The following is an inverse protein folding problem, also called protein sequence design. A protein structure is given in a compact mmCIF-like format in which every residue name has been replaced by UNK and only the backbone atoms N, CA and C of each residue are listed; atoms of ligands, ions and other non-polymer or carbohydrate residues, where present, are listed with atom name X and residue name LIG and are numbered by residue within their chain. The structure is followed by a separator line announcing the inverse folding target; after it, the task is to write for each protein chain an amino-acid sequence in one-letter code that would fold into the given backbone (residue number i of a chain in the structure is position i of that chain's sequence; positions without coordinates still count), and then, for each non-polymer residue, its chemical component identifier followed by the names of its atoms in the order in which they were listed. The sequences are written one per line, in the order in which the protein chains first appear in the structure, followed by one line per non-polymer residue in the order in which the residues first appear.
data_IF_200320432955
#
_entry.id   IF_200320432955
#
_cell.length_a   1.000
_cell.length_b   1.000
_cell.length_c   1.000
_cell.angle_alpha   90.00
_cell.angle_beta   90.00
_cell.angle_gamma   90.00
#
_symmetry.space_group_name_H-M   'P 1'
#
loop_
_entity.id
_entity.type
_entity.pdbx_description
1 polymer ?
#
# COMPACT_ATOMS: atom_id res chain seq x y z
N UNK A 1 24.19 -13.70 53.16
CA UNK A 1 25.67 -12.87 53.59
C UNK A 1 25.44 -11.91 53.20
N UNK A 2 25.01 -11.17 53.49
CA UNK A 2 25.21 -9.37 53.68
C UNK A 2 26.32 -8.85 52.91
N UNK A 3 25.94 -7.83 52.14
CA UNK A 3 27.15 -6.75 51.73
C UNK A 3 26.30 -5.46 50.68
N UNK A 4 25.90 -5.13 51.23
CA UNK A 4 26.42 -3.53 51.16
C UNK A 4 26.66 -2.54 50.13
N UNK A 5 25.80 -1.33 49.81
CA UNK A 5 25.42 -0.09 49.58
C UNK A 5 27.49 0.50 49.22
N UNK A 6 26.96 1.10 48.35
CA UNK A 6 27.47 2.60 48.57
C UNK A 6 27.10 3.42 47.19
N UNK A 7 26.22 4.87 47.82
CA UNK A 7 26.00 6.21 47.38
C UNK A 7 27.11 6.40 46.58
N UNK A 8 27.32 7.27 45.50
CA UNK A 8 27.74 8.60 45.02
C UNK A 8 27.19 9.62 44.60
N UNK A 9 26.92 10.86 45.15
CA UNK A 9 25.97 12.02 44.90
C UNK A 9 27.47 12.65 44.32
N UNK A 10 27.14 13.34 43.45
CA UNK A 10 28.20 14.22 42.66
C UNK A 10 27.20 15.22 41.87
N UNK A 11 26.83 16.87 42.66
CA UNK A 11 26.44 17.59 42.27
C UNK A 11 27.20 19.08 41.69
N UNK A 12 26.98 19.46 40.28
CA UNK A 12 28.16 20.69 40.06
C UNK A 12 26.48 21.39 39.23
N UNK A 13 26.59 22.50 39.69
CA UNK A 13 26.30 23.26 39.71
C UNK A 13 26.90 24.37 38.68
N UNK A 14 26.41 24.70 37.37
CA UNK A 14 27.63 25.79 36.27
C UNK A 14 25.94 26.64 35.97
N UNK A 15 27.11 28.25 36.34
CA UNK A 15 26.29 29.27 36.41
C UNK A 15 26.27 29.90 35.16
N UNK A 16 25.04 30.81 34.81
CA UNK A 16 24.34 31.95 33.64
C UNK A 16 25.33 32.69 33.92
N UNK A 17 25.62 33.37 32.79
CA UNK A 17 25.88 34.52 32.15
C UNK A 17 25.50 35.04 30.87
N UNK A 18 24.54 36.51 31.50
CA UNK A 18 23.88 37.32 30.65
C UNK A 18 25.01 37.78 29.40
N UNK A 19 24.59 37.54 28.26
CA UNK A 19 24.55 38.65 27.42
C UNK A 19 23.68 39.58 27.23
N UNK A 20 24.00 40.95 27.46
CA UNK A 20 23.05 42.06 26.70
C UNK A 20 23.03 41.82 25.05
N UNK A 21 21.95 41.58 24.25
CA UNK A 21 22.06 42.65 23.20
C UNK A 21 21.50 43.75 22.81
N UNK A 22 21.87 44.50 21.72
CA UNK A 22 21.34 45.85 21.53
C UNK A 22 20.23 45.86 20.69
N UNK A 23 19.09 46.42 21.43
CA UNK A 23 18.03 46.64 20.54
C UNK A 23 18.48 48.10 19.21
N UNK A 24 18.37 47.58 17.72
CA UNK A 24 18.20 48.67 16.77
C UNK A 24 17.25 48.45 15.81
N UNK A 25 16.17 50.24 16.52
CA UNK A 25 15.37 50.54 15.69
C UNK A 25 15.47 50.44 14.29
N UNK A 26 14.41 49.57 13.65
CA UNK A 26 13.72 49.47 12.27
C UNK A 26 12.87 50.44 12.01
N UNK A 27 13.27 51.41 11.18
CA UNK A 27 12.21 52.29 10.30
C UNK A 27 11.56 51.37 9.36
N UNK A 28 9.98 51.49 9.14
CA UNK A 28 9.01 50.91 8.23
C UNK A 28 9.12 51.58 6.93
N UNK A 29 9.66 50.62 6.04
CA UNK A 29 9.47 50.98 4.49
C UNK A 29 8.16 50.02 3.97
N UNK A 30 7.66 51.30 3.50
CA UNK A 30 6.01 51.12 2.70
C UNK A 30 6.76 50.13 1.25
N UNK A 31 5.83 48.80 1.74
CA UNK A 31 5.99 47.66 0.74
C UNK A 31 4.91 48.28 -0.28
N UNK A 32 4.75 48.31 -1.36
CA UNK A 32 3.97 48.67 -2.93
C UNK A 32 3.94 46.87 -3.21
N UNK A 33 2.50 46.51 -3.07
CA UNK A 33 1.97 45.13 -3.14
C UNK A 33 2.15 44.86 -4.42
N UNK A 34 2.95 44.35 -5.77
CA UNK A 34 2.68 43.59 -7.11
C UNK A 34 2.21 42.57 -6.94
N UNK A 35 1.33 41.76 -7.82
CA UNK A 35 0.74 40.95 -7.43
C UNK A 35 1.58 39.53 -8.01
N UNK A 36 2.24 38.87 -7.45
CA UNK A 36 2.88 37.69 -8.08
C UNK A 36 2.11 36.69 -8.87
N UNK A 37 2.18 36.88 -9.65
CA UNK A 37 1.42 35.62 -10.70
C UNK A 37 2.41 34.83 -10.37
N UNK A 38 1.94 33.70 -9.93
CA UNK A 38 2.30 32.11 -9.99
C UNK A 38 2.44 31.73 -11.38
N UNK A 39 3.69 31.63 -12.04
CA UNK A 39 3.46 30.21 -13.32
C UNK A 39 3.85 29.29 -12.82
N UNK A 40 2.73 28.78 -12.79
CA UNK A 40 2.00 27.16 -13.16
C UNK A 40 3.48 26.57 -14.16
N UNK A 41 4.27 26.44 -14.27
CA UNK A 41 5.09 25.88 -15.11
C UNK A 41 4.16 23.87 -14.78
N UNK A 42 3.48 23.60 -16.15
CA UNK A 42 2.68 22.41 -16.28
C UNK A 42 3.30 21.04 -16.07
N UNK A 43 4.62 21.28 -16.66
CA UNK A 43 5.54 20.26 -16.49
C UNK A 43 6.61 19.59 -15.42
N UNK A 44 5.87 19.51 -14.54
CA UNK A 44 6.72 18.55 -13.07
C UNK A 44 6.40 17.37 -13.90
N UNK A 45 7.25 16.62 -14.35
CA UNK A 45 7.23 15.14 -14.72
C UNK A 45 6.60 14.70 -13.49
N UNK A 46 5.77 13.44 -13.60
CA UNK A 46 5.19 12.60 -13.07
C UNK A 46 6.02 11.65 -12.20
N UNK A 47 7.34 12.12 -12.85
CA UNK A 47 8.22 11.03 -12.51
C UNK A 47 9.34 11.31 -10.60
N UNK A 48 8.61 12.36 -10.30
CA UNK A 48 9.20 12.31 -9.15
C UNK A 48 8.18 12.56 -7.82
N UNK A 49 7.22 12.54 -8.11
CA UNK A 49 5.97 12.01 -6.93
C UNK A 49 5.76 11.03 -5.98
N UNK A 50 6.66 11.06 -4.60
CA UNK A 50 6.60 9.82 -3.90
C UNK A 50 5.32 9.86 -3.24
N UNK A 51 4.47 8.72 -2.95
CA UNK A 51 3.22 8.85 -2.10
C UNK A 51 3.93 8.21 -0.63
N UNK A 52 3.04 9.02 0.44
CA UNK A 52 3.06 8.65 1.76
C UNK A 52 1.83 9.00 2.32
N UNK A 53 1.93 8.61 3.65
CA UNK A 53 1.01 8.97 4.58
C UNK A 53 -0.05 10.61 4.29
N UNK A 54 0.49 11.44 4.04
CA UNK A 54 0.48 12.97 4.50
C UNK A 54 -0.41 13.31 2.93
N UNK A 55 -0.16 12.79 2.03
CA UNK A 55 -0.58 12.75 0.02
C UNK A 55 -1.17 11.72 -0.29
N UNK A 56 -1.11 10.34 0.04
CA UNK A 56 -1.99 9.25 -0.51
C UNK A 56 -3.38 9.89 -1.00
N UNK A 57 -4.03 10.06 0.13
CA UNK A 57 -5.57 10.37 0.26
C UNK A 57 -5.82 11.52 -0.61
N UNK A 58 -5.29 12.36 -0.55
CA UNK A 58 -5.80 13.59 -2.13
C UNK A 58 -5.38 12.99 -2.99
N UNK A 59 -3.93 12.59 -3.53
CA UNK A 59 -3.67 12.08 -4.47
C UNK A 59 -4.47 10.81 -5.03
N UNK A 60 -4.76 9.81 -4.49
CA UNK A 60 -5.86 8.97 -4.77
C UNK A 60 -7.59 9.52 -5.24
N UNK A 61 -7.77 10.18 -4.40
CA UNK A 61 -9.32 10.91 -4.66
C UNK A 61 -8.92 12.52 -6.17
N UNK A 62 -8.16 12.68 -6.52
CA UNK A 62 -7.62 13.22 -7.52
C UNK A 62 -7.75 12.32 -8.60
N UNK A 63 -7.00 11.52 -8.07
CA UNK A 63 -6.48 9.89 -9.56
C UNK A 63 -7.85 9.19 -9.66
N UNK A 64 -8.97 8.85 -9.25
CA UNK A 64 -10.12 8.39 -9.04
C UNK A 64 -11.10 8.84 -10.36
N UNK A 65 -10.73 10.19 -10.09
CA UNK A 65 -11.56 11.24 -10.96
C UNK A 65 -11.37 11.02 -12.45
N UNK A 66 -9.87 10.62 -12.76
CA UNK A 66 -9.60 10.58 -14.16
C UNK A 66 -9.28 9.27 -14.89
N UNK A 67 -9.16 8.19 -13.57
CA UNK A 67 -9.01 6.90 -13.96
C UNK A 67 -9.61 5.83 -13.73
N UNK A 68 -10.97 5.86 -14.35
CA UNK A 68 -12.39 5.00 -13.91
C UNK A 68 -12.00 3.24 -14.66
N UNK A 69 -10.94 3.47 -15.17
CA UNK A 69 -10.47 1.77 -15.31
C UNK A 69 -11.31 0.30 -14.62
N UNK A 70 -11.58 -0.36 -14.71
CA UNK A 70 -12.22 -0.93 -13.51
C UNK A 70 -11.91 -2.73 -14.13
N UNK A 71 -11.19 -3.28 -14.87
CA UNK A 71 -11.27 -4.50 -15.02
C UNK A 71 -9.92 -4.53 -15.86
N UNK A 72 -8.64 -6.02 -14.85
CA UNK A 72 -7.57 -6.14 -15.37
C UNK A 72 -7.41 -7.40 -15.40
N UNK A 73 -6.21 -7.63 -16.35
CA UNK A 73 -5.77 -9.34 -16.18
C UNK A 73 -4.17 -9.56 -15.31
N UNK A 74 -4.53 -10.45 -15.10
CA UNK A 74 -3.29 -11.26 -14.33
C UNK A 74 -2.50 -12.10 -15.54
N UNK A 75 -1.39 -12.22 -15.64
CA UNK A 75 -0.93 -13.20 -16.62
C UNK A 75 0.13 -14.17 -15.96
N UNK A 76 -0.11 -15.38 -15.77
CA UNK A 76 0.68 -16.26 -14.82
C UNK A 76 1.35 -16.91 -15.63
N UNK A 77 1.91 -18.10 -15.01
CA UNK A 77 2.32 -19.45 -16.06
C UNK A 77 1.12 -20.36 -15.85
N UNK A 78 0.48 -20.13 -14.80
CA UNK A 78 -1.10 -21.00 -15.12
C UNK A 78 -1.91 -20.77 -15.60
N UNK A 79 -1.94 -19.32 -16.34
CA UNK A 79 -2.88 -18.66 -16.92
C UNK A 79 -3.25 -17.63 -16.76
N UNK A 80 -4.59 -17.10 -17.48
CA UNK A 80 -5.43 -15.64 -17.21
C UNK A 80 -6.21 -15.40 -15.77
N UNK A 81 -6.12 -14.63 -15.24
CA UNK A 81 -6.68 -14.51 -14.31
C UNK A 81 -7.42 -12.77 -14.50
N UNK A 82 -9.06 -12.86 -14.62
CA UNK A 82 -9.87 -11.70 -15.43
C UNK A 82 -10.05 -10.87 -14.25
N UNK A 83 -9.49 -9.58 -13.45
CA UNK A 83 -10.59 -9.25 -12.24
C UNK A 83 -11.70 -7.78 -12.46
N UNK A 84 -12.33 -7.69 -12.04
CA UNK A 84 -13.21 -6.60 -11.86
C UNK A 84 -13.04 -5.75 -10.60
N UNK A 85 -12.98 -4.99 -10.65
CA UNK A 85 -12.16 -3.91 -9.60
C UNK A 85 -13.94 -3.11 -8.99
N UNK A 86 -13.93 -2.47 -7.62
CA UNK A 86 -15.42 -2.42 -7.37
C UNK A 86 -15.13 -0.48 -7.50
N UNK A 87 -15.73 0.07 -7.90
CA UNK A 87 -16.11 1.55 -7.93
C UNK A 87 -16.26 2.37 -6.37
N UNK A 88 -17.15 1.22 -5.76
CA UNK A 88 -17.49 1.46 -4.03
C UNK A 88 -16.49 1.98 -3.33
N UNK A 89 -14.95 0.95 -3.38
CA UNK A 89 -13.91 0.51 -2.64
C UNK A 89 -13.12 1.65 -3.56
N UNK A 90 -13.10 2.85 -3.98
CA UNK A 90 -12.35 3.63 -4.98
C UNK A 90 -10.83 4.05 -4.66
N UNK A 91 -10.59 3.67 -3.37
CA UNK A 91 -8.62 3.99 -2.45
C UNK A 91 -8.33 2.71 -3.06
N UNK A 92 -9.09 1.61 -3.13
CA UNK A 92 -8.12 0.23 -3.67
C UNK A 92 -8.30 0.03 -4.75
N UNK A 93 -9.58 0.65 -5.47
CA UNK A 93 -9.42 0.26 -7.14
C UNK A 93 -8.57 1.42 -7.78
N UNK A 94 -8.29 2.82 -7.03
CA UNK A 94 -7.54 3.62 -8.22
C UNK A 94 -5.90 3.08 -7.69
N UNK A 95 -5.75 2.52 -6.53
CA UNK A 95 -4.22 2.03 -6.15
C UNK A 95 -3.64 0.76 -7.16
N UNK A 96 -4.47 0.38 -7.69
CA UNK A 96 -4.44 -1.26 -8.54
C UNK A 96 -4.22 -0.51 -9.43
N UNK A 97 -4.99 0.16 -10.09
CA UNK A 97 -5.06 0.68 -11.72
C UNK A 97 -3.13 1.12 -11.81
N UNK A 98 -2.98 2.70 -10.48
CA UNK A 98 -1.72 3.13 -10.59
C UNK A 98 -0.48 2.05 -10.50
N UNK A 99 -0.57 1.16 -9.62
CA UNK A 99 0.31 0.32 -9.44
C UNK A 99 0.72 -0.42 -11.11
N UNK A 100 -0.59 -0.91 -11.51
CA UNK A 100 -0.98 -1.47 -12.76
C UNK A 100 -0.09 -0.97 -13.94
N UNK A 101 -0.53 0.66 -13.70
CA UNK A 101 0.10 1.32 -15.08
C UNK A 101 1.74 1.42 -14.46
N UNK A 102 2.11 1.59 -13.34
CA UNK A 102 3.52 1.68 -13.74
C UNK A 102 4.25 0.30 -13.40
N UNK A 103 3.72 -0.74 -13.87
CA UNK A 103 4.37 -2.05 -13.82
C UNK A 103 4.76 -2.26 -12.83
N UNK A 104 4.02 -2.09 -11.53
CA UNK A 104 4.55 -2.34 -9.77
C UNK A 104 4.41 -4.02 -10.28
N UNK A 105 3.60 -4.75 -9.94
CA UNK A 105 2.78 -6.18 -10.11
C UNK A 105 4.06 -6.93 -10.99
N UNK A 106 3.87 -6.14 -12.34
CA UNK A 106 5.01 -7.59 -13.57
C UNK A 106 6.47 -7.90 -13.02
N UNK A 107 6.60 -9.34 -12.84
CA UNK A 107 7.16 -10.14 -12.53
C UNK A 107 7.31 -10.17 -10.54
N UNK A 108 6.03 -9.88 -10.10
CA UNK A 108 6.00 -9.88 -8.93
C UNK A 108 6.00 -11.49 -8.22
N UNK A 109 5.20 -12.45 -7.25
CA UNK A 109 4.74 -13.69 -6.79
C UNK A 109 3.73 -13.67 -6.66
N UNK A 110 2.65 -14.82 -6.53
CA UNK A 110 2.10 -15.09 -5.52
C UNK A 110 2.84 -15.67 -4.44
N UNK A 111 3.06 -15.47 -2.89
CA UNK A 111 4.42 -15.45 -2.13
C UNK A 111 3.79 -16.51 -0.64
N UNK A 112 2.25 -15.89 -0.65
CA UNK A 112 1.58 -17.09 0.28
C UNK A 112 0.22 -17.31 -0.59
N UNK A 113 0.34 -19.12 -0.28
CA UNK A 113 -0.41 -19.90 -0.80
C UNK A 113 -1.17 -20.43 0.22
N UNK A 114 -2.42 -21.05 0.45
CA UNK A 114 -3.08 -21.90 1.34
C UNK A 114 -4.07 -21.98 0.67
N UNK A 115 -4.37 -23.85 0.50
CA UNK A 115 -5.47 -24.27 0.20
C UNK A 115 -6.55 -24.66 0.59
N UNK A 116 -8.00 -24.09 -0.07
CA UNK A 116 -8.93 -23.52 0.81
C UNK A 116 -8.86 -22.50 1.76
N UNK A 117 -7.90 -21.45 0.96
CA UNK A 117 -8.44 -20.70 2.05
C UNK A 117 -8.11 -18.98 0.80
N UNK A 118 -6.50 -18.58 0.70
CA UNK A 118 -6.68 -17.71 -0.05
C UNK A 118 -5.05 -18.20 -0.95
N UNK A 119 -5.15 -17.25 -2.11
CA UNK A 119 -3.84 -16.85 -2.57
C UNK A 119 -3.48 -15.47 -2.56
N UNK A 120 -2.21 -15.12 -2.17
CA UNK A 120 -1.95 -13.87 -2.07
C UNK A 120 -0.62 -13.56 -2.70
N UNK A 121 -0.63 -12.18 -3.55
CA UNK A 121 0.26 -11.79 -4.07
C UNK A 121 0.56 -10.41 -4.11
N UNK A 122 1.57 -10.04 -5.21
CA UNK A 122 1.90 -8.41 -5.44
C UNK A 122 3.32 -8.37 -4.36
N UNK A 123 3.73 -8.84 -4.56
CA UNK A 123 5.51 -9.15 -3.47
C UNK A 123 5.90 -10.30 -3.79
N UNK A 124 7.34 -9.85 -3.80
CA UNK A 124 8.43 -10.62 -4.12
C UNK A 124 9.45 -10.55 -3.41
N UNK A 125 10.79 -11.01 -2.93
CA UNK A 125 12.27 -10.85 -1.83
C UNK A 125 13.08 -10.39 -2.73
N UNK A 126 12.69 -10.31 -3.98
CA UNK A 126 13.92 -9.63 -5.50
C UNK A 126 13.86 -8.29 -4.63
N UNK A 127 15.21 -7.27 -5.24
CA UNK A 127 15.85 -5.93 -4.90
C UNK A 127 14.91 -5.57 -6.11
N UNK A 128 14.91 -5.71 -7.41
CA UNK A 128 13.97 -5.02 -8.64
C UNK A 128 12.45 -4.33 -7.73
N UNK A 129 12.21 -5.37 -7.36
CA UNK A 129 10.47 -5.12 -6.26
C UNK A 129 10.54 -4.29 -5.33
N UNK A 130 11.74 -4.34 -4.13
CA UNK A 130 12.10 -3.49 -3.48
C UNK A 130 12.05 -2.01 -3.83
N UNK A 131 13.18 -2.19 -4.82
CA UNK A 131 13.39 -0.80 -6.27
C UNK A 131 12.10 -0.30 -6.36
N UNK A 132 11.04 -0.51 -6.37
CA UNK A 132 9.70 -0.18 -7.53
C UNK A 132 9.23 0.56 -6.20
N UNK A 133 8.71 -0.06 -5.28
CA UNK A 133 8.03 0.14 -4.20
C UNK A 133 8.76 1.53 -3.39
N UNK A 134 10.28 1.73 -3.26
CA UNK A 134 10.87 3.04 -2.73
C UNK A 134 10.70 4.03 -4.19
N UNK A 135 10.47 3.66 -5.20
CA UNK A 135 10.31 4.70 -6.33
C UNK A 135 8.76 5.30 -6.00
N UNK A 136 7.64 4.53 -5.57
CA UNK A 136 6.17 4.75 -5.64
C UNK A 136 6.65 5.60 -4.38
N UNK A 137 6.55 4.78 -3.12
CA UNK A 137 6.33 5.62 -1.89
C UNK A 137 6.37 4.54 -0.83
N UNK A 138 6.06 5.01 0.63
CA UNK A 138 5.08 4.15 2.06
C UNK A 138 4.69 4.79 1.90
N UNK A 139 3.50 3.67 2.12
CA UNK A 139 2.07 4.44 2.47
C UNK A 139 0.65 3.68 2.71
N UNK A 140 -0.02 3.62 3.49
CA UNK A 140 -1.34 2.72 3.41
C UNK A 140 -2.10 3.53 2.82
N UNK A 141 -3.48 2.19 2.75
CA UNK A 141 -5.05 2.82 2.54
C UNK A 141 -5.45 2.68 3.46
N UNK A 142 -6.66 3.56 3.47
CA UNK A 142 -8.25 3.61 4.75
C UNK A 142 -8.52 1.99 4.66
N UNK A 143 -9.36 1.53 5.81
CA UNK A 143 -9.92 0.38 5.36
C UNK A 143 -11.58 0.35 5.20
N UNK A 144 -12.37 0.59 4.55
CA UNK A 144 -13.38 0.59 3.52
C UNK A 144 -14.24 -0.98 3.89
N UNK A 145 -14.28 -1.69 4.44
CA UNK A 145 -15.18 -2.80 4.89
C UNK A 145 -16.65 -2.39 5.11
N UNK A 146 -17.12 -1.43 5.26
CA UNK A 146 -18.24 -1.34 5.44
C UNK A 146 -19.22 -0.94 4.20
N UNK A 147 -18.39 -1.35 2.88
CA UNK A 147 -19.25 -1.20 1.87
C UNK A 147 -20.04 -2.52 1.53
N UNK A 148 -20.17 -3.34 2.19
CA UNK A 148 -21.24 -4.27 1.90
C UNK A 148 -20.51 -5.41 1.06
N UNK A 149 -19.50 -5.67 0.94
CA UNK A 149 -18.78 -6.68 0.41
C UNK A 149 -18.97 -7.83 1.15
N UNK A 150 -18.51 -9.32 0.79
CA UNK A 150 -18.55 -10.06 1.80
C UNK A 150 -16.99 -11.23 1.09
N UNK A 151 -16.44 -11.49 1.72
CA UNK A 151 -15.39 -12.47 1.24
C UNK A 151 -15.90 -14.28 0.70
N UNK A 152 -16.38 -13.86 0.00
CA UNK A 152 -17.04 -14.85 -1.04
C UNK A 152 -16.03 -15.34 -1.85
N UNK A 153 -15.83 -16.38 -2.42
CA UNK A 153 -15.18 -17.47 -3.32
C UNK A 153 -14.61 -16.37 -4.46
N UNK A 154 -13.52 -16.24 -5.07
CA UNK A 154 -13.27 -15.43 -6.38
C UNK A 154 -13.63 -13.82 -5.63
N UNK A 155 -13.17 -13.44 -4.56
CA UNK A 155 -13.41 -12.00 -4.13
C UNK A 155 -11.97 -11.43 -4.33
N UNK A 156 -11.38 -10.59 -4.40
CA UNK A 156 -9.98 -9.91 -4.21
C UNK A 156 -9.65 -9.38 -3.33
N UNK A 157 -8.98 -8.87 -2.30
CA UNK A 157 -9.19 -8.30 -0.79
C UNK A 157 -7.50 -7.62 -0.89
N UNK A 158 -7.52 -6.87 0.03
CA UNK A 158 -6.03 -6.31 0.42
C UNK A 158 -5.76 -6.42 1.54
N UNK A 159 -4.00 -7.43 2.22
CA UNK A 159 -3.95 -7.44 3.26
C UNK A 159 -3.62 -6.14 3.92
N UNK A 160 -3.84 -6.46 5.54
CA UNK A 160 -3.71 -5.36 6.41
C UNK A 160 -2.23 -6.00 6.95
N UNK A 161 -1.26 -4.87 7.95
CA UNK A 161 -0.42 -5.57 8.61
C UNK A 161 -0.61 -6.23 10.43
N UNK A 162 -0.95 -7.03 10.53
CA UNK A 162 -1.03 -6.74 12.00
C UNK A 162 -0.56 -6.31 13.02
N UNK A 163 0.80 -6.02 12.87
CA UNK A 163 1.47 -5.19 13.82
C UNK A 163 1.51 -3.61 14.04
N UNK A 164 0.98 -2.99 15.06
CA UNK A 164 0.77 -1.34 15.36
C UNK A 164 -0.43 -0.96 14.18
N UNK A 165 -1.38 -1.77 13.43
CA UNK A 165 -2.52 -1.23 12.89
C UNK A 165 -3.85 -1.40 13.51
N UNK A 166 -4.03 -0.92 14.69
CA UNK A 166 -5.35 -0.97 15.61
C UNK A 166 -6.46 -0.81 14.08
N UNK A 167 -6.36 -0.14 13.30
CA UNK A 167 -7.23 0.69 12.25
C UNK A 167 -7.64 -0.33 11.10
N UNK A 168 -6.62 -1.20 10.95
CA UNK A 168 -6.88 -2.51 9.49
C UNK A 168 -6.32 -1.58 8.18
N UNK A 169 -5.56 -0.42 8.55
CA UNK A 169 -5.05 -0.04 7.05
C UNK A 169 -4.60 -0.73 6.32
N UNK A 170 -4.61 -1.23 4.76
CA UNK A 170 -4.32 -1.87 4.17
C UNK A 170 -2.94 -1.74 3.38
N UNK A 171 -2.32 -2.70 3.16
CA UNK A 171 -0.91 -3.02 2.59
C UNK A 171 -1.65 -2.66 0.99
N UNK A 172 -0.87 -1.41 0.41
CA UNK A 172 -1.25 -1.01 -0.79
C UNK A 172 -0.56 -2.02 -2.14
N UNK A 173 0.28 -2.67 -1.60
CA UNK A 173 1.15 -3.01 -2.72
C UNK A 173 1.11 -4.86 -2.78
N UNK A 174 0.12 -5.45 -2.20
CA UNK A 174 -0.49 -6.41 -1.99
C UNK A 174 -2.16 -6.75 -1.42
N UNK A 175 -2.21 -8.12 -2.54
CA UNK A 175 -3.95 -8.14 -2.76
C UNK A 175 -3.62 -9.91 -2.45
N UNK A 176 -4.74 -10.10 -2.37
CA UNK A 176 -5.65 -11.92 -1.79
C UNK A 176 -6.59 -12.27 -2.93
N UNK A 177 -6.85 -13.41 -2.97
CA UNK A 177 -7.99 -14.28 -3.90
C UNK A 177 -8.61 -15.14 -2.86
N UNK A 178 -9.85 -14.79 -2.67
CA UNK A 178 -10.75 -15.90 -1.77
C UNK A 178 -10.67 -17.46 -2.78
N UNK A 179 -9.88 -18.13 -2.24
CA UNK A 179 -9.94 -19.62 -3.01
C UNK A 179 -11.04 -20.26 -2.08
N UNK A 180 -11.16 -20.25 -1.12
CA UNK A 180 -11.94 -21.24 0.05
C UNK A 180 -13.48 -21.02 -0.61
N UNK A 181 -13.94 -22.40 -0.92
CA UNK A 181 -15.10 -22.76 -0.98
C UNK A 181 -16.35 -22.34 0.10
N UNK A 182 -17.35 -21.33 -0.25
CA UNK A 182 -18.45 -21.31 0.67
C UNK A 182 -17.78 -19.38 1.14
N UNK A 183 -16.69 -19.31 0.90
CA UNK A 183 -16.00 -17.86 1.09
C UNK A 183 -15.33 -17.69 2.56
N UNK A 184 -14.70 -16.92 3.14
CA UNK A 184 -13.88 -16.67 4.01
C UNK A 184 -14.38 -15.61 4.90
N UNK A 185 -15.53 -15.77 5.59
CA UNK A 185 -16.40 -14.83 5.98
C UNK A 185 -15.81 -14.55 7.50
N UNK A 186 -14.82 -15.17 7.94
CA UNK A 186 -14.01 -14.22 9.28
C UNK A 186 -13.40 -13.49 9.22
N UNK A 187 -12.71 -13.18 7.74
CA UNK A 187 -12.27 -11.85 7.12
C UNK A 187 -13.50 -10.95 6.93
N UNK A 188 -14.67 -10.78 7.14
CA UNK A 188 -15.55 -9.73 6.40
C UNK A 188 -15.23 -8.57 8.16
N UNK A 189 -15.16 -7.37 8.29
CA UNK A 189 -15.20 -6.56 9.15
C UNK A 189 -13.66 -6.35 9.00
N UNK A 190 -12.84 -6.54 8.68
CA UNK A 190 -11.19 -6.57 9.01
C UNK A 190 -10.54 -6.30 7.73
N UNK A 191 -11.14 -6.60 6.75
CA UNK A 191 -10.04 -6.40 5.40
C UNK A 191 -11.00 -5.75 4.15
N UNK A 192 -10.75 -4.89 3.60
CA UNK A 192 -11.56 -4.15 2.22
C UNK A 192 -11.54 -5.06 1.15
N UNK A 193 -12.97 -5.56 0.85
CA UNK A 193 -13.05 -6.53 -0.52
C UNK A 193 -12.75 -5.46 -1.84
N UNK A 194 -11.81 -5.35 -2.56
CA UNK A 194 -12.20 -4.15 -3.44
C UNK A 194 -11.69 -5.08 -5.08
N UNK A 195 -12.44 -5.89 -5.48
CA UNK A 195 -13.03 -6.52 -6.65
C UNK A 195 -13.08 -8.04 -6.46
N UNK A 196 -13.54 -8.57 -8.17
CA UNK A 196 -13.63 -10.09 -8.16
C UNK A 196 -13.73 -10.72 -9.31
N UNK A 197 -13.12 -11.76 -9.22
CA UNK A 197 -12.59 -12.81 -10.15
C UNK A 197 -13.67 -13.10 -11.67
N UNK A 198 -13.51 -12.51 -12.64
CA UNK A 198 -14.64 -12.65 -13.36
C UNK A 198 -14.21 -13.67 -14.18
N UNK A 199 -12.98 -13.89 -14.74
CA UNK A 199 -12.21 -14.74 -15.13
C UNK A 199 -11.24 -16.08 -14.90
N UNK A 200 -10.90 -17.30 -14.91
CA UNK A 200 -9.82 -17.47 -14.36
C UNK A 200 -10.03 -18.34 -13.00
N UNK A 201 -10.74 -18.29 -12.34
CA UNK A 201 -10.96 -19.28 -11.15
C UNK A 201 -10.34 -20.56 -11.18
N UNK A 202 -10.78 -21.33 -12.41
CA UNK A 202 -9.24 -22.41 -12.55
C UNK A 202 -8.02 -22.42 -12.12
N UNK A 203 -7.54 -21.02 -12.49
CA UNK A 203 -6.07 -20.53 -12.59
C UNK A 203 -5.98 -20.21 -11.30
N UNK A 204 -7.05 -20.06 -10.28
CA UNK A 204 -7.00 -19.76 -9.01
C UNK A 204 -6.58 -20.98 -8.61
N UNK A 205 -7.50 -22.13 -8.57
CA UNK A 205 -7.56 -22.80 -8.18
C UNK A 205 -6.25 -24.44 -8.48
N UNK A 206 -5.53 -24.28 -9.68
CA UNK A 206 -4.23 -24.45 -9.66
C UNK A 206 -3.00 -24.18 -8.89
N UNK A 207 -3.10 -22.63 -8.84
CA UNK A 207 -2.18 -21.85 -7.91
C UNK A 207 -2.35 -22.29 -6.98
N UNK A 208 -3.51 -22.29 -6.10
CA UNK A 208 -3.89 -22.98 -4.64
C UNK A 208 -3.30 -24.09 -4.17
N UNK A 209 -3.30 -25.19 -5.32
CA UNK A 209 -2.98 -26.41 -5.56
C UNK A 209 -1.44 -26.95 -5.68
N UNK A 210 -0.59 -25.80 -5.49
CA UNK A 210 1.17 -25.62 -5.77
C UNK A 210 1.67 -26.32 -4.23
N UNK A 211 2.91 -27.13 -4.35
CA UNK A 211 2.99 -27.77 -3.07
C UNK A 211 3.80 -25.96 -2.50
N UNK A 212 3.80 -25.99 -0.76
CA UNK A 212 4.32 -24.86 -0.26
C UNK A 212 5.02 -25.35 0.80
N UNK A 213 6.27 -24.80 1.56
CA UNK A 213 6.80 -24.92 2.97
C UNK A 213 6.08 -24.88 3.76
N UNK A 214 6.67 -24.57 5.02
CA UNK A 214 5.56 -24.91 6.49
C UNK A 214 5.51 -23.00 6.86
N UNK A 215 5.68 -22.02 6.16
CA UNK A 215 5.39 -20.46 5.73
C UNK A 215 4.35 -20.18 4.60
N UNK A 216 4.01 -21.39 3.93
CA UNK A 216 3.07 -21.26 2.94
C UNK A 216 3.46 -20.47 1.75
N UNK A 217 4.96 -20.77 1.74
CA UNK A 217 5.51 -19.88 0.48
C UNK A 217 5.40 -20.81 -0.88
N UNK A 218 5.61 -21.00 -2.06
CA UNK A 218 5.08 -22.03 -3.10
C UNK A 218 6.87 -22.27 -2.70
N UNK A 219 7.05 -24.16 -3.33
CA UNK A 219 8.27 -24.44 -3.33
C UNK A 219 8.88 -24.06 -4.73
N UNK A 220 7.92 -24.11 -5.47
CA UNK A 220 8.55 -23.31 -6.68
C UNK A 220 7.41 -21.82 -7.02
N UNK A 221 8.51 -20.90 -7.31
CA UNK A 221 7.98 -19.33 -7.51
C UNK A 221 7.04 -19.11 -8.70
N UNK A 222 5.42 -18.89 -8.06
CA UNK A 222 4.68 -18.70 -8.79
C UNK A 222 4.65 -16.93 -9.44
N UNK A 223 4.78 -16.67 -10.31
CA UNK A 223 4.86 -15.19 -10.60
C UNK A 223 3.79 -14.97 -11.25
N UNK A 224 3.90 -13.30 -11.03
CA UNK A 224 2.68 -12.56 -12.04
C UNK A 224 3.61 -12.03 -13.15
N UNK A 225 3.29 -12.78 -14.05
CA UNK A 225 4.19 -11.64 -14.99
C UNK A 225 4.23 -10.50 -15.81
N UNK A 226 2.69 -10.41 -15.78
CA UNK A 226 2.36 -8.96 -16.10
C UNK A 226 1.08 -8.53 -15.39
N UNK A 227 0.76 -7.42 -15.02
CA UNK A 227 -0.57 -6.83 -14.97
C UNK A 227 -0.80 -6.03 -15.78
N UNK A 228 -2.12 -5.86 -16.75
CA UNK A 228 -2.52 -4.93 -17.49
C UNK A 228 -4.10 -4.70 -17.53
N UNK A 229 -4.46 -3.67 -17.81
CA UNK A 229 -5.81 -3.07 -17.74
C UNK A 229 -6.78 -3.67 -19.02
N UNK A 230 -7.65 -4.27 -19.12
CA UNK A 230 -8.65 -4.48 -20.24
C UNK A 230 -9.32 -3.31 -19.73
N UNK A 231 -10.23 -2.45 -21.19
CA UNK A 231 -11.36 -1.73 -21.26
C UNK A 231 -12.23 -1.67 -20.64
#
# INVERSE_FOLDING_TARGET
MRILIILFLGSTLFSCEDKKTKVNKIVPKKSTSTPLTKDVNPEKKESDFILNDKNVMEFFLAYDKKHLESTVRITTDFGLIDIRLFEATKFHRSNFIYLTKKKYFDQTQFYRVIPNFVIQGGNSDDRPTLRKRQKIGKYLLPNDHDKGFKHNRGMVSMPSSSIENPYKLASPFEFFIVQQQGGAHHLDGDYTVFGTVINGMDVVDKIAAVPTDSSDWPLQNVFIQKVEILE
#
